data_IF_236153087101
#
_entry.id   IF_236153087101
#
_cell.length_a   1.000
_cell.length_b   1.000
_cell.length_c   1.000
_cell.angle_alpha   90.00
_cell.angle_beta   90.00
_cell.angle_gamma   90.00
#
_symmetry.space_group_name_H-M   'P 1'
#
loop_
_entity.id
_entity.type
_entity.pdbx_description
1 polymer ?
#
# COMPACT_ATOMS: atom_id res chain seq x y z
N UNK A 1 0.39 15.35 -18.63
CA UNK A 1 -0.41 15.81 -17.82
C UNK A 1 0.17 17.30 -17.07
N UNK A 2 -0.97 18.28 -17.58
CA UNK A 2 -0.29 19.83 -17.71
C UNK A 2 -0.36 20.37 -16.13
N UNK A 3 0.94 21.26 -15.72
CA UNK A 3 1.28 21.37 -14.48
C UNK A 3 0.41 21.79 -13.22
N UNK A 4 -1.21 22.08 -13.82
CA UNK A 4 -2.19 22.67 -12.73
C UNK A 4 -2.92 21.03 -12.13
N UNK A 5 -2.92 20.47 -13.30
CA UNK A 5 -3.03 18.66 -12.67
C UNK A 5 -2.29 18.30 -11.46
N UNK A 6 -1.07 18.49 -12.21
CA UNK A 6 -0.05 17.79 -11.50
C UNK A 6 -0.22 18.63 -10.09
N UNK A 7 -0.03 19.97 -9.73
CA UNK A 7 -0.44 20.56 -8.73
C UNK A 7 -1.47 19.82 -7.44
N UNK A 8 -2.76 19.79 -8.42
CA UNK A 8 -4.07 18.88 -8.00
C UNK A 8 -3.67 18.06 -7.10
N UNK A 9 -3.22 16.90 -7.87
CA UNK A 9 -3.10 15.66 -7.61
C UNK A 9 -2.16 15.68 -6.48
N UNK A 10 -0.64 16.91 -6.33
CA UNK A 10 -0.39 17.14 -5.23
C UNK A 10 -0.88 17.97 -3.99
N UNK A 11 -1.22 18.25 -4.16
CA UNK A 11 -2.41 18.82 -2.97
C UNK A 11 -3.46 18.42 -2.52
N UNK A 12 -4.00 17.23 -3.30
CA UNK A 12 -4.92 15.99 -2.33
C UNK A 12 -3.97 15.26 -1.77
N UNK A 13 -2.85 14.50 -2.18
CA UNK A 13 -1.67 13.71 -1.86
C UNK A 13 -1.16 14.38 -0.77
N UNK A 14 -0.93 15.31 -0.47
CA UNK A 14 0.01 16.00 0.82
C UNK A 14 -1.22 15.90 1.81
N UNK A 15 -2.48 16.26 1.77
CA UNK A 15 -3.59 16.10 2.97
C UNK A 15 -3.79 14.76 2.93
N UNK A 16 -3.59 13.78 2.07
CA UNK A 16 -3.88 12.43 2.86
C UNK A 16 -2.49 12.15 3.87
N UNK A 17 -1.03 12.78 3.14
CA UNK A 17 -0.07 12.32 3.48
C UNK A 17 0.24 13.19 5.50
N UNK A 18 0.06 14.62 5.23
CA UNK A 18 0.41 15.23 6.29
C UNK A 18 -1.02 15.04 7.51
N UNK A 19 -1.84 15.30 6.72
CA UNK A 19 -3.43 15.53 7.40
C UNK A 19 -4.25 14.15 7.90
N UNK A 20 -4.25 13.36 7.24
CA UNK A 20 -5.71 12.62 7.47
C UNK A 20 -4.43 11.10 8.17
N UNK A 21 -3.10 10.45 7.25
CA UNK A 21 -2.31 9.73 7.59
C UNK A 21 -2.51 9.71 9.30
N UNK A 22 -1.92 10.88 9.60
CA UNK A 22 -1.45 11.69 11.18
C UNK A 22 -2.28 11.25 12.11
N UNK A 23 -3.86 12.14 11.56
CA UNK A 23 -4.85 11.68 12.51
C UNK A 23 -5.37 10.35 12.47
N UNK A 24 -5.75 9.16 11.51
CA UNK A 24 -6.14 7.73 11.71
C UNK A 24 -4.88 7.27 12.84
N UNK A 25 -3.56 7.70 12.37
CA UNK A 25 -2.70 7.62 13.62
C UNK A 25 -3.03 7.68 14.82
N UNK A 26 -3.09 9.08 14.90
CA UNK A 26 -3.43 9.56 16.14
C UNK A 26 -4.87 8.81 16.96
N UNK A 27 -6.02 8.75 16.29
CA UNK A 27 -7.27 8.05 16.71
C UNK A 27 -6.52 6.70 17.18
N UNK A 28 -6.05 6.03 16.72
CA UNK A 28 -5.71 4.10 17.06
C UNK A 28 -4.46 4.12 18.18
N UNK A 29 -3.91 5.70 18.20
CA UNK A 29 -3.10 5.70 19.30
C UNK A 29 -3.68 6.04 20.54
N UNK A 30 -4.88 7.13 20.55
CA UNK A 30 -6.32 6.84 21.56
C UNK A 30 -6.82 5.76 21.89
N UNK A 31 -7.19 5.20 20.71
CA UNK A 31 -7.94 3.91 21.09
C UNK A 31 -6.86 2.65 22.00
N UNK A 32 -5.80 2.83 21.84
CA UNK A 32 -5.08 2.13 22.50
C UNK A 32 -4.80 1.86 23.83
N UNK A 33 -4.62 3.11 23.84
CA UNK A 33 -4.35 3.93 25.24
C UNK A 33 -5.49 4.44 26.22
N UNK A 34 -6.36 4.17 25.54
CA UNK A 34 -7.76 4.14 26.34
C UNK A 34 -8.10 2.83 26.84
N UNK A 35 -8.07 1.58 25.80
CA UNK A 35 -7.66 0.43 26.64
C UNK A 35 -7.10 -0.12 27.46
N UNK A 36 -6.13 0.75 27.50
CA UNK A 36 -4.74 0.36 28.69
C UNK A 36 -3.35 -0.28 28.28
N UNK A 37 -3.51 -0.54 26.83
CA UNK A 37 -2.43 -1.28 26.19
C UNK A 37 -1.37 0.45 26.49
N UNK A 38 0.00 -0.40 26.61
CA UNK A 38 0.92 0.81 26.96
C UNK A 38 1.81 1.39 25.36
N UNK A 39 1.15 0.00 24.79
CA UNK A 39 1.98 0.43 23.37
C UNK A 39 0.86 -0.02 22.23
N UNK A 40 1.72 0.23 21.20
CA UNK A 40 1.04 0.28 19.93
C UNK A 40 1.57 -1.31 19.16
N UNK A 41 2.46 -2.03 19.94
CA UNK A 41 3.09 -3.28 19.75
C UNK A 41 2.11 -3.94 20.93
N UNK A 42 1.73 -3.85 22.25
CA UNK A 42 0.96 -4.70 22.83
C UNK A 42 -0.68 -4.49 22.52
N UNK A 43 -1.26 -3.64 21.57
CA UNK A 43 -2.59 -3.65 20.98
C UNK A 43 -2.39 -4.12 19.87
N UNK A 44 -1.81 -4.69 19.28
CA UNK A 44 -1.66 -5.66 17.84
C UNK A 44 -1.38 -6.90 18.40
N UNK A 45 -0.67 -7.19 19.62
CA UNK A 45 -0.58 -8.79 19.83
C UNK A 45 -1.73 -9.03 20.58
N UNK A 46 -2.38 -7.93 21.02
CA UNK A 46 -3.89 -8.38 21.81
C UNK A 46 -4.64 -9.91 21.08
N UNK A 47 -5.47 -10.19 21.38
CA UNK A 47 -5.89 -11.72 21.33
C UNK A 47 -7.20 -11.16 20.59
N UNK A 48 -7.98 -9.78 20.64
CA UNK A 48 -8.76 -9.68 19.77
C UNK A 48 -8.62 -9.28 18.66
N UNK A 49 -7.11 -8.24 18.53
CA UNK A 49 -6.92 -7.57 16.86
C UNK A 49 -6.03 -8.67 16.16
N UNK A 50 -5.35 -9.17 17.40
CA UNK A 50 -4.81 -10.61 16.28
C UNK A 50 -5.91 -11.75 15.59
N UNK A 51 -7.14 -11.63 16.16
CA UNK A 51 -7.91 -12.54 15.50
C UNK A 51 -8.88 -11.88 14.58
N UNK A 52 -8.97 -10.45 14.89
CA UNK A 52 -10.23 -9.65 13.80
C UNK A 52 -8.81 -9.88 12.48
N UNK A 53 -8.17 -9.30 12.70
CA UNK A 53 -7.02 -8.75 11.37
C UNK A 53 -6.31 -10.45 10.84
N UNK A 54 -6.35 -11.67 11.50
CA UNK A 54 -6.25 -13.12 10.84
C UNK A 54 -7.41 -13.28 10.01
N UNK A 55 -8.44 -12.93 10.01
CA UNK A 55 -10.28 -13.61 9.43
C UNK A 55 -10.13 -12.27 8.45
N UNK A 56 -9.76 -11.23 8.52
CA UNK A 56 -9.54 -10.58 7.31
C UNK A 56 -8.21 -11.20 6.33
N UNK A 57 -7.66 -11.63 6.34
CA UNK A 57 -6.33 -12.15 5.70
C UNK A 57 -6.86 -13.72 5.24
N UNK A 58 -7.64 -14.55 6.10
CA UNK A 58 -8.02 -15.42 5.79
C UNK A 58 -9.94 -15.70 5.85
N UNK A 59 -10.36 -15.19 4.62
CA UNK A 59 -11.41 -15.45 4.65
C UNK A 59 -12.40 -16.95 4.74
N UNK A 60 -13.22 -17.34 5.38
CA UNK A 60 -14.16 -18.59 5.64
C UNK A 60 -13.05 -19.40 6.21
N UNK A 61 -11.98 -19.13 7.27
CA UNK A 61 -11.43 -20.24 8.40
C UNK A 61 -11.88 -19.79 9.49
N UNK A 62 -12.55 -20.73 9.99
CA UNK A 62 -12.53 -21.08 11.52
C UNK A 62 -11.72 -20.94 12.27
N UNK A 63 -11.63 -20.18 13.17
CA UNK A 63 -10.45 -20.23 13.75
C UNK A 63 -10.27 -20.24 15.76
N UNK A 64 -9.90 -21.23 16.43
CA UNK A 64 -10.42 -21.89 17.88
C UNK A 64 -11.92 -22.71 18.04
N UNK A 65 -12.25 -23.44 18.91
CA UNK A 65 -13.59 -24.02 19.55
C UNK A 65 -14.59 -23.32 19.61
N UNK A 66 -14.15 -21.68 20.05
CA UNK A 66 -15.33 -21.03 19.73
C UNK A 66 -16.24 -20.16 18.67
N UNK A 67 -17.09 -21.24 18.05
CA UNK A 67 -17.85 -20.65 16.86
C UNK A 67 -18.58 -19.47 16.81
N UNK A 68 -18.76 -19.24 17.93
CA UNK A 68 -19.89 -18.01 18.21
C UNK A 68 -19.52 -16.46 17.82
N UNK A 69 -18.47 -16.28 17.77
CA UNK A 69 -17.78 -15.23 17.17
C UNK A 69 -17.20 -14.91 15.57
N UNK A 70 -17.19 -16.67 15.12
CA UNK A 70 -16.51 -15.82 14.08
C UNK A 70 -17.66 -15.27 12.62
N UNK A 71 -17.88 -14.25 13.34
CA UNK A 71 -19.09 -13.80 11.66
C UNK A 71 -18.19 -12.52 11.12
N UNK A 72 -18.26 -12.71 9.75
CA UNK A 72 -18.23 -11.54 8.98
C UNK A 72 -17.49 -10.32 9.21
N UNK A 73 -16.02 -10.16 9.23
CA UNK A 73 -15.87 -8.53 9.39
C UNK A 73 -16.28 -8.53 7.45
N UNK A 74 -16.97 -7.59 7.20
CA UNK A 74 -17.50 -6.68 5.94
C UNK A 74 -16.27 -6.24 5.32
N UNK A 75 -15.50 -5.55 5.70
CA UNK A 75 -14.68 -4.29 5.75
C UNK A 75 -13.39 -4.96 5.70
N UNK A 76 -13.30 -5.00 3.98
CA UNK A 76 -11.93 -5.40 3.41
C UNK A 76 -10.82 -6.60 3.89
N UNK A 77 -9.93 -7.13 3.22
CA UNK A 77 -9.24 -7.82 3.09
C UNK A 77 -7.89 -7.18 3.75
N UNK A 78 -6.83 -8.04 4.42
CA UNK A 78 -5.28 -7.51 4.68
C UNK A 78 -4.69 -8.96 3.77
N UNK A 79 -4.06 -7.46 2.72
CA UNK A 79 -3.12 -8.37 1.57
C UNK A 79 -2.01 -8.82 2.61
N UNK A 80 -0.88 -9.30 1.45
CA UNK A 80 0.19 -10.05 2.19
C UNK A 80 1.52 -8.65 2.61
N UNK A 81 1.41 -7.67 1.71
CA UNK A 81 2.55 -6.99 2.18
C UNK A 81 2.16 -6.24 3.41
N UNK A 82 1.24 -5.75 3.69
CA UNK A 82 0.31 -5.47 5.10
C UNK A 82 0.16 -6.39 5.82
N UNK A 83 0.11 -7.88 6.08
CA UNK A 83 0.39 -8.79 6.90
C UNK A 83 1.48 -8.52 7.16
N UNK A 84 2.52 -9.02 6.21
CA UNK A 84 4.34 -9.02 6.33
C UNK A 84 4.25 -8.09 7.40
N UNK A 85 3.91 -6.71 6.88
CA UNK A 85 4.34 -5.66 7.80
C UNK A 85 4.35 -5.93 9.44
N UNK A 86 3.03 -6.25 9.38
CA UNK A 86 2.41 -6.46 10.92
C UNK A 86 3.33 -8.08 11.70
N UNK A 87 2.94 -8.66 11.20
CA UNK A 87 3.47 -9.98 11.88
C UNK A 87 4.78 -10.74 11.02
N UNK A 88 5.49 -11.08 12.43
CA UNK A 88 6.59 -11.98 11.85
C UNK A 88 6.66 -13.43 11.27
N UNK A 89 5.73 -13.94 10.90
CA UNK A 89 5.12 -14.92 9.84
C UNK A 89 4.09 -14.69 9.21
N UNK A 90 4.36 -15.22 8.07
CA UNK A 90 3.22 -15.11 6.95
C UNK A 90 2.75 -16.86 6.48
N UNK A 91 1.07 -16.45 6.85
CA UNK A 91 0.36 -17.35 6.93
C UNK A 91 0.45 -18.25 5.77
N UNK A 92 1.31 -18.34 4.31
CA UNK A 92 0.74 -18.88 3.30
C UNK A 92 -0.22 -19.35 3.14
N UNK A 93 -0.37 -19.90 1.32
CA UNK A 93 -1.59 -20.25 1.16
C UNK A 93 -1.56 -21.75 1.56
N UNK A 94 -2.87 -21.94 2.73
CA UNK A 94 -3.11 -23.22 3.07
C UNK A 94 -3.77 -22.81 4.44
N UNK A 95 -4.72 -24.12 5.20
CA UNK A 95 -5.14 -23.93 6.39
C UNK A 95 -4.73 -23.94 7.75
N UNK A 96 -4.03 -22.18 7.41
CA UNK A 96 -3.18 -22.04 8.99
C UNK A 96 -4.22 -22.19 10.52
N UNK A 97 -3.86 -23.28 11.11
CA UNK A 97 -4.45 -23.40 12.54
C UNK A 97 -3.98 -22.08 13.15
N UNK A 98 -4.69 -21.59 13.48
CA UNK A 98 -5.07 -20.44 14.80
C UNK A 98 -4.04 -19.54 15.03
N UNK A 99 -4.79 -18.21 14.93
CA UNK A 99 -4.27 -17.04 15.41
C UNK A 99 -3.55 -16.32 16.57
N UNK A 100 -3.47 -17.17 17.55
CA UNK A 100 -3.17 -17.37 18.89
C UNK A 100 -0.96 -17.36 18.27
N UNK A 101 -1.18 -18.07 17.56
CA UNK A 101 0.77 -18.17 17.40
C UNK A 101 1.50 -17.36 16.38
N UNK A 102 0.71 -16.06 15.70
CA UNK A 102 1.88 -14.71 15.42
C UNK A 102 1.55 -14.16 16.79
N UNK A 103 3.00 -13.01 15.80
CA UNK A 103 3.22 -12.15 16.89
C UNK A 103 3.81 -11.26 15.89
N UNK A 104 3.35 -10.25 16.51
CA UNK A 104 3.61 -8.80 15.65
C UNK A 104 5.32 -8.58 15.86
N UNK A 105 5.21 -7.64 14.76
CA UNK A 105 6.69 -7.02 14.37
C UNK A 105 7.10 -5.93 15.25
N UNK A 106 8.25 -5.59 15.34
CA UNK A 106 8.68 -4.45 16.14
C UNK A 106 8.17 -3.02 15.12
N UNK A 107 6.87 -3.17 15.37
CA UNK A 107 6.52 -2.18 14.17
C UNK A 107 5.81 -0.84 15.38
N UNK A 108 6.50 0.65 14.86
CA UNK A 108 5.82 1.88 15.66
C UNK A 108 4.58 1.98 15.03
N UNK A 109 3.34 3.13 15.42
CA UNK A 109 2.53 4.10 14.78
C UNK A 109 2.70 4.65 13.55
N UNK A 110 4.08 5.14 13.41
CA UNK A 110 4.60 5.96 12.51
C UNK A 110 5.06 5.37 10.70
N UNK A 111 4.88 3.62 11.28
CA UNK A 111 5.31 2.57 10.45
C UNK A 111 3.79 2.78 9.54
N UNK A 112 2.59 3.12 9.86
CA UNK A 112 1.48 2.89 9.71
C UNK A 112 1.29 3.65 8.39
N UNK A 113 0.93 3.47 6.95
CA UNK A 113 0.21 4.14 6.01
C UNK A 113 -1.51 4.18 6.11
N UNK A 114 -1.89 4.80 5.45
CA UNK A 114 -2.99 5.21 5.70
C UNK A 114 -4.05 4.33 5.22
N UNK A 115 -3.79 2.88 4.29
CA UNK A 115 -4.36 1.84 3.82
C UNK A 115 -4.64 1.12 5.10
N UNK A 116 -3.52 0.75 5.91
CA UNK A 116 -3.13 -0.35 7.22
C UNK A 116 -3.98 0.81 8.72
N UNK A 117 -3.57 2.15 8.63
CA UNK A 117 -4.25 2.81 9.73
C UNK A 117 -5.60 3.44 9.89
N UNK A 118 -6.18 2.96 8.39
CA UNK A 118 -7.92 2.98 8.39
C UNK A 118 -7.99 1.43 8.59
N UNK A 119 -7.72 0.67 8.16
CA UNK A 119 -8.34 -0.91 7.94
C UNK A 119 -7.93 -1.59 9.97
N UNK A 120 -7.03 -1.04 10.86
CA UNK A 120 -7.07 -1.02 12.19
C UNK A 120 -8.09 -0.54 12.58
N UNK A 121 -8.12 1.04 12.53
CA UNK A 121 -9.42 2.10 12.88
C UNK A 121 -10.80 1.08 12.61
N UNK A 122 -10.94 1.13 11.17
CA UNK A 122 -12.14 0.12 11.27
C UNK A 122 -13.13 -1.02 11.37
N UNK A 123 -11.66 -2.19 11.84
CA UNK A 123 -12.09 -3.65 12.39
C UNK A 123 -11.50 -3.30 13.78
N UNK A 124 -10.70 -2.74 14.19
CA UNK A 124 -10.12 -3.06 15.75
C UNK A 124 -10.29 -2.37 16.65
N UNK A 125 -10.78 -0.71 16.45
CA UNK A 125 -10.99 0.17 17.12
C UNK A 125 -12.45 0.59 17.49
N UNK A 126 -12.60 1.11 18.53
CA UNK A 126 -13.91 1.74 18.77
C UNK A 126 -14.21 3.18 18.24
N UNK A 127 -14.81 2.92 17.34
CA UNK A 127 -15.09 4.43 16.30
C UNK A 127 -16.79 4.56 16.56
N UNK A 128 -17.18 5.85 16.61
CA UNK A 128 -18.64 6.65 16.29
C UNK A 128 -19.28 5.83 15.30
N UNK A 129 -20.54 6.01 14.95
CA UNK A 129 -20.93 5.48 13.58
C UNK A 129 -20.71 6.61 12.71
N UNK A 130 -20.34 7.90 13.10
CA UNK A 130 -19.91 9.61 11.87
C UNK A 130 -18.72 8.99 11.87
N UNK A 131 -17.98 8.88 12.53
CA UNK A 131 -16.33 8.87 12.34
C UNK A 131 -15.79 7.58 11.53
N UNK A 132 -16.42 6.28 11.78
CA UNK A 132 -16.15 5.28 11.18
C UNK A 132 -16.82 5.42 9.49
N UNK A 133 -17.70 6.31 8.97
CA UNK A 133 -18.27 6.73 8.37
C UNK A 133 -17.59 7.42 7.09
N UNK A 134 -16.66 8.56 7.95
CA UNK A 134 -15.80 9.52 7.27
C UNK A 134 -14.47 9.21 6.94
N UNK A 135 -13.85 7.80 8.14
CA UNK A 135 -12.73 7.02 7.56
C UNK A 135 -12.89 6.04 6.17
N UNK A 136 -13.72 5.46 6.23
CA UNK A 136 -14.65 4.71 5.18
C UNK A 136 -14.32 5.30 3.90
N UNK A 137 -15.00 6.48 4.16
CA UNK A 137 -15.10 7.37 2.89
C UNK A 137 -13.31 7.65 2.33
N UNK A 138 -12.89 8.76 3.92
CA UNK A 138 -11.57 9.21 2.91
C UNK A 138 -10.64 7.64 2.52
N UNK A 139 -10.85 6.74 3.04
CA UNK A 139 -9.75 5.60 2.62
C UNK A 139 -10.68 5.26 1.13
N UNK A 140 -11.55 5.23 0.72
CA UNK A 140 -12.35 5.03 -0.35
C UNK A 140 -11.89 6.37 -1.19
N UNK A 141 -12.21 7.59 -0.93
CA UNK A 141 -10.98 8.91 -1.67
C UNK A 141 -9.37 8.28 -2.22
N UNK A 142 -8.95 8.07 -0.90
CA UNK A 142 -7.82 7.36 -1.25
C UNK A 142 -7.33 6.63 -2.24
N UNK A 143 -8.25 5.40 -2.78
CA UNK A 143 -8.34 4.49 -3.50
C UNK A 143 -8.89 4.63 -4.93
N UNK A 144 -9.92 5.22 -5.05
CA UNK A 144 -10.29 5.88 -6.21
C UNK A 144 -9.26 7.29 -7.07
N UNK A 145 -9.06 8.13 -5.94
CA UNK A 145 -8.10 9.33 -6.35
C UNK A 145 -6.74 9.00 -6.60
N UNK A 146 -6.17 8.28 -5.71
CA UNK A 146 -4.30 7.97 -5.79
C UNK A 146 -4.87 7.13 -6.63
N UNK A 147 -5.42 5.48 -6.58
CA UNK A 147 -4.64 4.23 -7.04
C UNK A 147 -5.03 4.17 -8.10
N UNK A 148 -6.56 5.01 -9.00
CA UNK A 148 -6.47 4.63 -10.19
C UNK A 148 -6.08 5.86 -11.32
N UNK A 149 -5.77 6.89 -10.79
CA UNK A 149 -5.34 8.18 -11.25
C UNK A 149 -4.20 8.53 -12.15
N UNK A 150 -2.85 7.50 -11.42
CA UNK A 150 -1.69 7.06 -12.36
C UNK A 150 -1.79 7.40 -13.81
N UNK A 151 -3.06 7.12 -14.26
CA UNK A 151 -3.63 7.03 -15.51
C UNK A 151 -3.98 8.50 -15.97
N UNK A 152 -5.08 8.95 -15.38
CA UNK A 152 -5.97 10.17 -16.31
C UNK A 152 -5.51 11.65 -15.51
N UNK A 153 -6.23 12.43 -16.43
CA UNK A 153 -6.22 13.89 -15.70
C UNK A 153 -7.51 14.28 -14.66
N UNK A 154 -6.75 15.03 -13.68
CA UNK A 154 -7.95 15.68 -12.96
C UNK A 154 -8.44 16.99 -13.60
N UNK A 155 -9.64 16.94 -13.82
CA UNK A 155 -10.43 18.15 -14.42
C UNK A 155 -10.56 19.07 -13.35
N UNK A 156 -10.56 20.75 -13.32
CA UNK A 156 -11.07 21.86 -12.27
C UNK A 156 -12.12 21.40 -11.76
N UNK A 157 -12.99 20.62 -12.54
CA UNK A 157 -14.35 20.80 -11.96
C UNK A 157 -14.44 19.64 -10.62
N UNK A 158 -13.71 18.42 -11.34
CA UNK A 158 -13.47 17.06 -10.15
C UNK A 158 -12.87 17.20 -9.37
N UNK A 159 -11.43 18.12 -9.19
CA UNK A 159 -10.83 18.87 -8.23
C UNK A 159 -11.48 19.44 -7.71
N UNK A 160 -12.56 20.57 -8.07
CA UNK A 160 -13.57 21.24 -6.68
C UNK A 160 -14.23 20.46 -5.82
N UNK A 161 -14.97 19.57 -6.75
CA UNK A 161 -15.52 18.48 -6.25
C UNK A 161 -15.02 18.23 -5.21
N UNK A 162 -13.84 17.27 -4.96
CA UNK A 162 -13.04 16.44 -4.36
C UNK A 162 -12.33 16.85 -3.02
N UNK A 163 -11.90 18.41 -3.62
CA UNK A 163 -11.54 19.49 -2.48
C UNK A 163 -12.24 19.73 -1.27
N UNK A 164 -13.79 20.04 -1.68
CA UNK A 164 -14.56 20.47 -0.91
C UNK A 164 -15.46 18.98 -0.28
N UNK A 165 -15.39 17.95 -0.56
CA UNK A 165 -15.25 16.92 0.12
C UNK A 165 -14.38 16.38 1.44
N UNK A 166 -13.22 16.49 0.70
CA UNK A 166 -12.30 16.17 1.17
C UNK A 166 -11.97 17.06 2.71
N UNK A 167 -12.13 18.18 2.34
CA UNK A 167 -11.93 19.52 3.57
C UNK A 167 -13.33 19.47 4.44
N UNK A 168 -14.18 19.04 3.65
CA UNK A 168 -15.52 18.86 4.71
C UNK A 168 -15.25 17.58 5.75
N UNK A 169 -14.89 16.47 5.49
CA UNK A 169 -14.66 15.52 6.11
C UNK A 169 -13.45 15.24 6.93
N UNK A 170 -13.02 15.83 6.61
CA UNK A 170 -11.36 16.27 7.55
C UNK A 170 -11.69 17.44 9.05
N UNK A 171 -12.26 18.35 8.21
CA UNK A 171 -12.89 19.41 9.22
C UNK A 171 -13.98 18.45 9.86
N UNK A 172 -14.72 17.75 9.88
CA UNK A 172 -15.66 17.07 10.73
C UNK A 172 -14.94 16.26 11.45
N UNK A 173 -13.88 15.44 11.44
CA UNK A 173 -12.91 14.70 11.85
C UNK A 173 -11.92 15.39 13.00
N UNK A 174 -12.16 16.37 12.25
CA UNK A 174 -11.07 17.48 13.38
C UNK A 174 -10.88 19.10 12.59
N UNK A 175 -12.03 19.49 13.66
CA UNK A 175 -11.88 20.77 13.16
C UNK A 175 -10.57 21.87 13.12
N UNK A 176 -9.61 21.57 14.24
CA UNK A 176 -8.63 22.09 14.07
C UNK A 176 -7.51 22.07 12.59
N UNK A 177 -7.81 21.65 11.71
CA UNK A 177 -7.55 21.21 10.60
C UNK A 177 -7.91 22.19 9.54
N UNK A 178 -8.28 23.21 10.09
CA UNK A 178 -8.73 24.11 8.81
C UNK A 178 -7.47 25.01 8.51
N UNK A 179 -6.34 25.41 9.04
CA UNK A 179 -5.40 26.26 8.34
C UNK A 179 -4.14 25.24 7.74
N UNK A 180 -4.47 24.28 7.94
CA UNK A 180 -3.28 23.50 7.73
C UNK A 180 -4.48 22.96 6.13
N UNK A 181 -5.41 23.04 5.87
CA UNK A 181 -6.23 22.73 4.81
C UNK A 181 -6.04 23.80 4.13
N UNK A 182 -5.74 25.26 4.50
CA UNK A 182 -5.86 26.25 3.60
C UNK A 182 -4.21 26.50 3.09
N UNK A 183 -3.42 26.16 4.16
CA UNK A 183 -1.62 26.29 3.82
C UNK A 183 -1.11 25.34 2.64
N UNK A 184 -2.05 24.04 2.61
CA UNK A 184 -1.87 22.86 1.84
C UNK A 184 -2.53 23.01 0.34
N UNK A 185 -3.80 24.00 -0.03
CA UNK A 185 -4.64 24.12 -0.75
C UNK A 185 -3.96 25.48 -1.96
N UNK A 186 -2.96 26.64 -1.05
CA UNK A 186 -2.23 27.42 -1.39
C UNK A 186 -1.04 27.02 -1.86
N UNK A 187 -0.12 25.52 -1.22
CA UNK A 187 0.92 25.55 -1.72
C UNK A 187 1.51 25.34 -3.11
N UNK A 188 2.82 25.65 -2.97
CA UNK A 188 3.28 25.77 -4.44
C UNK A 188 4.16 24.12 -4.94
N UNK A 189 3.85 23.95 -6.04
CA UNK A 189 4.07 22.69 -6.57
C UNK A 189 5.71 22.43 -6.37
N UNK A 190 6.03 21.02 -5.04
CA UNK A 190 7.53 20.73 -4.65
C UNK A 190 8.09 19.60 -5.57
N UNK A 191 8.39 19.38 -6.47
CA UNK A 191 8.84 18.25 -7.35
C UNK A 191 9.16 17.06 -6.30
N UNK A 192 10.56 17.32 -5.21
CA UNK A 192 10.62 16.04 -4.40
C UNK A 192 9.72 15.84 -3.58
N UNK A 193 8.97 16.74 -3.49
CA UNK A 193 7.87 16.21 -2.28
C UNK A 193 6.93 15.43 -2.81
N UNK A 194 6.64 15.78 -4.10
CA UNK A 194 5.85 14.76 -5.13
C UNK A 194 6.30 13.61 -5.46
N UNK A 195 6.97 12.99 -6.08
CA UNK A 195 8.09 12.06 -6.25
C UNK A 195 7.85 10.65 -4.92
N UNK A 196 8.77 11.88 -3.97
CA UNK A 196 7.82 11.34 -2.11
C UNK A 196 6.78 10.50 -1.90
N UNK A 197 5.85 11.15 -1.89
CA UNK A 197 4.54 11.36 -2.22
C UNK A 197 3.79 10.56 -2.52
N UNK A 198 4.44 10.27 -4.34
CA UNK A 198 3.81 9.27 -4.99
C UNK A 198 4.28 7.67 -4.75
N UNK A 199 5.41 7.63 -4.18
CA UNK A 199 5.70 6.49 -4.15
C UNK A 199 5.07 6.20 -2.40
N UNK A 200 4.86 6.73 -1.86
CA UNK A 200 3.89 6.39 -0.35
C UNK A 200 2.70 6.33 -0.64
N UNK A 201 1.89 6.93 -1.62
CA UNK A 201 0.54 6.84 -1.79
C UNK A 201 -0.12 5.90 -2.76
N UNK A 202 0.91 5.68 -4.05
CA UNK A 202 0.84 4.47 -4.91
C UNK A 202 0.62 3.29 -4.54
N UNK A 203 0.63 2.49 -2.87
CA UNK A 203 1.01 1.70 -2.27
C UNK A 203 2.39 0.90 -3.52
N UNK A 204 2.69 1.34 -4.21
CA UNK A 204 3.62 1.40 -4.75
C UNK A 204 4.90 0.28 -4.38
N UNK A 205 4.64 -0.32 -3.60
CA UNK A 205 6.08 -1.27 -3.43
C UNK A 205 5.82 -2.88 -4.07
N UNK A 206 6.68 -2.88 -4.82
CA UNK A 206 7.93 -3.45 -4.78
C UNK A 206 7.49 -4.50 -4.90
N UNK A 207 6.44 -5.09 -4.07
CA UNK A 207 6.23 -6.26 -4.11
C UNK A 207 5.19 -7.14 -4.91
N UNK A 208 4.64 -6.74 -5.83
CA UNK A 208 3.76 -6.95 -7.12
C UNK A 208 4.25 -8.18 -7.79
N UNK A 209 5.23 -7.29 -8.39
CA UNK A 209 6.57 -8.02 -9.96
C UNK A 209 7.47 -9.50 -9.20
N UNK A 210 7.85 -9.41 -7.73
CA UNK A 210 8.58 -9.99 -7.12
C UNK A 210 7.86 -11.54 -7.08
N UNK A 211 6.33 -11.41 -6.59
CA UNK A 211 5.91 -12.16 -6.15
C UNK A 211 5.15 -13.29 -7.45
N UNK A 212 4.74 -12.37 -8.63
CA UNK A 212 4.12 -12.81 -9.73
C UNK A 212 5.57 -13.41 -10.49
N UNK A 213 6.83 -12.73 -10.13
CA UNK A 213 8.01 -14.00 -10.94
C UNK A 213 8.33 -14.87 -10.14
N UNK A 214 8.09 -15.00 -9.09
CA UNK A 214 8.44 -16.11 -7.73
C UNK A 214 6.85 -16.67 -7.91
N UNK A 215 5.86 -16.36 -8.47
CA UNK A 215 4.61 -17.33 -8.67
C UNK A 215 5.00 -18.11 -9.61
N UNK A 216 5.72 -17.73 -11.15
CA UNK A 216 6.05 -17.70 -12.10
C UNK A 216 6.80 -19.78 -12.02
N UNK A 217 7.68 -19.28 -11.19
CA UNK A 217 8.94 -20.00 -10.30
C UNK A 217 8.18 -21.25 -10.19
N UNK A 218 7.80 -21.11 -9.31
CA UNK A 218 6.66 -22.25 -8.24
C UNK A 218 5.99 -23.17 -9.79
N UNK A 219 5.10 -22.44 -10.91
CA UNK A 219 4.76 -22.98 -11.96
C UNK A 219 5.34 -23.16 -13.18
N UNK A 220 6.67 -23.76 -12.72
CA UNK A 220 6.89 -23.48 -13.92
C UNK A 220 8.02 -24.99 -13.96
N UNK A 221 8.13 -26.13 -14.64
CA UNK A 221 8.83 -27.31 -14.49
C UNK A 221 9.88 -27.05 -15.51
N UNK A 222 10.68 -26.02 -15.61
CA UNK A 222 11.72 -25.61 -16.40
C UNK A 222 12.84 -25.37 -15.15
N UNK A 223 13.97 -25.94 -16.24
CA UNK A 223 15.35 -26.43 -15.17
C UNK A 223 15.77 -24.62 -14.79
N UNK A 224 16.11 -24.61 -13.49
CA UNK A 224 16.74 -23.46 -13.41
C UNK A 224 17.90 -22.58 -14.22
N UNK A 225 18.46 -23.64 -14.60
CA UNK A 225 19.10 -22.57 -15.51
C UNK A 225 19.07 -21.93 -16.96
N UNK A 226 17.34 -22.33 -17.32
CA UNK A 226 16.57 -21.94 -18.33
C UNK A 226 15.45 -20.96 -17.92
N UNK A 227 14.87 -20.91 -16.74
CA UNK A 227 14.27 -19.72 -16.26
C UNK A 227 14.59 -18.32 -16.14
N UNK A 228 16.12 -17.82 -16.20
CA UNK A 228 16.67 -16.64 -16.39
C UNK A 228 16.22 -16.12 -17.88
N UNK A 229 16.80 -17.42 -18.62
CA UNK A 229 16.58 -17.19 -20.32
C UNK A 229 15.01 -16.97 -20.58
N UNK A 230 14.50 -17.70 -20.45
CA UNK A 230 12.73 -17.73 -20.96
C UNK A 230 12.23 -16.54 -20.58
N UNK A 231 12.80 -15.79 -19.01
CA UNK A 231 11.92 -14.63 -18.88
C UNK A 231 12.31 -13.58 -19.67
N UNK A 232 13.69 -13.49 -19.86
CA UNK A 232 14.75 -12.27 -20.58
C UNK A 232 13.89 -12.44 -22.05
N UNK A 233 13.41 -13.42 -22.25
CA UNK A 233 13.01 -13.37 -23.94
C UNK A 233 11.51 -13.01 -23.80
N UNK A 234 10.64 -13.41 -22.73
CA UNK A 234 9.00 -13.04 -22.26
C UNK A 234 9.22 -11.24 -22.46
N UNK A 235 10.12 -10.62 -22.11
CA UNK A 235 9.94 -9.78 -21.97
C UNK A 235 9.69 -8.77 -23.36
N UNK A 236 8.98 -7.88 -23.28
CA UNK A 236 8.24 -6.89 -24.51
C UNK A 236 9.61 -6.81 -25.83
N UNK A 237 9.48 -6.92 -26.60
CA UNK A 237 10.53 -6.30 -27.95
C UNK A 237 10.12 -4.95 -27.88
N UNK A 238 9.22 -4.20 -28.40
CA UNK A 238 8.69 -3.31 -28.56
C UNK A 238 8.51 -2.22 -27.54
N UNK A 239 8.46 -2.40 -26.49
CA UNK A 239 8.39 -1.37 -25.30
C UNK A 239 9.01 -0.18 -25.56
N UNK A 240 8.30 0.92 -24.72
CA UNK A 240 9.24 2.60 -24.56
C UNK A 240 10.50 2.28 -23.86
N UNK A 241 10.01 1.06 -22.79
CA UNK A 241 11.44 1.01 -21.60
C UNK A 241 12.58 0.25 -22.16
N UNK A 242 12.39 -0.40 -23.74
CA UNK A 242 13.67 -1.25 -24.26
C UNK A 242 14.07 -1.52 -23.34
N UNK A 243 13.38 -2.28 -22.36
CA UNK A 243 14.00 -3.42 -20.97
C UNK A 243 14.89 -4.20 -21.36
N UNK A 244 14.22 -5.03 -22.76
CA UNK A 244 14.80 -6.32 -23.01
C UNK A 244 16.06 -6.10 -23.84
N UNK A 245 16.21 -4.61 -24.56
CA UNK A 245 17.50 -5.03 -25.03
C UNK A 245 18.71 -4.52 -23.95
N UNK A 246 18.15 -3.49 -22.53
CA UNK A 246 18.96 -3.11 -22.07
C UNK A 246 19.52 -4.55 -20.83
N UNK A 247 18.39 -5.83 -20.86
CA UNK A 247 18.73 -6.52 -20.31
C UNK A 247 19.86 -7.11 -20.68
N UNK A 248 20.06 -7.52 -22.10
CA UNK A 248 20.86 -8.65 -22.50
C UNK A 248 22.31 -7.85 -22.84
N UNK A 249 21.95 -6.16 -23.10
CA UNK A 249 23.41 -5.67 -22.52
C UNK A 249 24.09 -5.58 -21.73
N UNK A 250 23.24 -5.83 -20.15
CA UNK A 250 24.04 -6.06 -18.82
C UNK A 250 24.00 -7.15 -18.20
N UNK A 251 23.39 -7.90 -18.65
CA UNK A 251 23.30 -9.50 -18.24
C UNK A 251 24.03 -10.34 -19.37
N UNK A 252 24.68 -10.90 -18.74
CA UNK A 252 25.79 -11.80 -19.77
C UNK A 252 24.45 -13.14 -20.33
N UNK A 253 24.95 -13.76 -20.82
CA UNK A 253 24.14 -15.04 -21.79
C UNK A 253 23.94 -16.34 -20.47
N UNK A 254 25.39 -16.09 -19.73
CA UNK A 254 26.49 -16.72 -19.25
C UNK A 254 25.68 -17.12 -18.03
N UNK A 255 25.58 -15.45 -17.15
CA UNK A 255 24.76 -15.15 -16.02
C UNK A 255 23.34 -15.58 -16.03
N UNK A 256 22.48 -15.86 -17.06
CA UNK A 256 20.98 -15.97 -16.96
C UNK A 256 21.02 -17.51 -17.19
N UNK A 257 21.98 -18.52 -17.64
CA UNK A 257 21.60 -19.92 -17.67
C UNK A 257 22.64 -20.34 -16.15
N UNK A 258 22.43 -19.74 -15.23
CA UNK A 258 23.30 -20.35 -13.81
C UNK A 258 21.70 -20.70 -12.70
N UNK A 259 21.88 -21.23 -12.06
CA UNK A 259 20.80 -21.65 -10.59
C UNK A 259 20.69 -20.29 -10.20
N UNK A 260 21.51 -19.44 -10.54
CA UNK A 260 20.81 -17.67 -9.63
C UNK A 260 20.59 -17.02 -10.71
N UNK A 261 20.16 -17.20 -12.36
CA UNK A 261 20.23 -16.27 -13.41
C UNK A 261 18.37 -15.59 -13.03
N UNK A 262 17.70 -16.56 -12.02
CA UNK A 262 16.39 -15.61 -12.18
C UNK A 262 16.67 -14.65 -11.42
N UNK A 263 17.60 -14.84 -10.02
CA UNK A 263 17.72 -13.68 -8.70
C UNK A 263 18.50 -12.90 -9.88
N UNK A 264 19.57 -12.62 -10.64
CA UNK A 264 20.19 -11.81 -11.29
C UNK A 264 19.40 -11.19 -12.07
N UNK A 265 18.01 -11.84 -12.63
CA UNK A 265 16.95 -11.22 -13.02
C UNK A 265 16.26 -10.32 -12.94
N UNK A 266 15.89 -10.71 -11.47
CA UNK A 266 14.73 -10.16 -10.90
C UNK A 266 15.97 -8.59 -10.16
N UNK A 267 16.98 -8.43 -9.67
CA UNK A 267 18.03 -7.57 -9.15
C UNK A 267 17.62 -6.47 -10.14
N UNK A 268 18.25 -6.97 -11.51
CA UNK A 268 18.41 -6.25 -12.43
C UNK A 268 16.74 -5.70 -12.82
N UNK A 269 15.61 -6.37 -12.99
CA UNK A 269 14.14 -5.96 -13.17
C UNK A 269 14.36 -4.66 -11.81
N UNK A 270 14.77 -4.80 -10.34
CA UNK A 270 14.75 -4.18 -9.48
C UNK A 270 15.63 -2.90 -9.70
N UNK A 271 16.57 -2.92 -10.20
CA UNK A 271 17.20 -1.60 -10.76
C UNK A 271 16.74 -0.67 -11.78
N UNK A 272 15.94 -1.30 -13.10
CA UNK A 272 15.45 -1.07 -14.48
C UNK A 272 14.17 -0.69 -13.93
N UNK A 273 13.69 -1.61 -14.02
CA UNK A 273 11.81 -1.14 -13.96
C UNK A 273 11.68 -0.38 -12.30
N UNK A 274 12.31 -0.58 -11.07
CA UNK A 274 11.52 0.21 -9.75
C UNK A 274 11.98 1.51 -10.32
N UNK A 275 12.70 2.10 -11.64
CA UNK A 275 12.95 3.29 -11.81
C UNK A 275 12.22 3.50 -13.23
N UNK A 276 11.26 2.51 -13.94
CA UNK A 276 10.52 2.83 -14.78
C UNK A 276 9.38 3.19 -14.33
N UNK A 277 9.18 2.69 -13.55
CA UNK A 277 7.47 3.34 -13.01
C UNK A 277 7.24 4.63 -12.90
N UNK A 278 8.57 4.88 -11.91
CA UNK A 278 8.64 6.40 -11.35
C UNK A 278 9.08 7.15 -12.37
N UNK A 279 9.62 6.55 -13.66
CA UNK A 279 10.67 7.35 -14.83
C UNK A 279 8.87 7.71 -16.02
N UNK A 280 8.36 7.00 -15.85
CA UNK A 280 7.17 7.19 -16.60
C UNK A 280 5.99 8.21 -16.13
N UNK A 281 6.16 7.85 -15.09
CA UNK A 281 5.13 8.69 -14.30
C UNK A 281 5.92 10.06 -14.45
N UNK A 282 7.16 10.13 -14.11
CA UNK A 282 8.38 11.44 -13.56
C UNK A 282 7.98 12.13 -15.61
N UNK A 283 8.11 11.51 -16.17
CA UNK A 283 8.17 11.76 -17.69
C UNK A 283 6.83 12.41 -18.35
N UNK A 284 5.37 12.17 -17.60
CA UNK A 284 4.28 12.48 -17.78
C UNK A 284 3.62 13.60 -16.58
N UNK A 285 5.16 13.47 -15.67
CA UNK A 285 4.93 14.83 -14.46
C UNK A 285 6.41 16.09 -15.53
N UNK A 286 7.01 15.80 -16.33
CA UNK A 286 7.43 17.14 -17.14
C UNK A 286 8.91 16.79 -16.41
N UNK A 287 9.70 16.40 -15.93
CA UNK A 287 10.73 15.83 -15.86
C UNK A 287 11.56 15.51 -16.61
#
# INVERSE_FOLDING_TARGET
MDREDQRRYFVVGSVFMEIVTPLFRKKVENDYTNKGFGSFHAFINSQSVKHILFHLRHRNTCCCQDQVHCFNSRALPVNYSQWDLLYTENPGPGPHNCHCKFTANQIQLDDLDITLASLILLNCCNLGQQDENIVGQLRQYKNDYLSHNTKGQITETEYHTLWTDLESFILQLDPSKEDDLIRLQQRPLDQQLCDKYLICLLDLHKKLDEQELLAWKEITDLDKKKQGVVIALSLPEDDESKIREKEFDQISLDDLKKDTGLTTLITFMDKHLAKDDLADSLAKFGF
#
